data_IF_347101271842
#
_entry.id   IF_347101271842
#
_cell.length_a   1.000
_cell.length_b   1.000
_cell.length_c   1.000
_cell.angle_alpha   90.00
_cell.angle_beta   90.00
_cell.angle_gamma   90.00
#
_symmetry.space_group_name_H-M   'P 1'
#
loop_
_entity.id
_entity.type
_entity.pdbx_description
1 polymer ?
#
# COMPACT_ATOMS: atom_id res chain seq x y z
N UNK A 1 39.08 -11.94 21.82
CA UNK A 1 38.51 -12.92 20.91
C UNK A 1 38.37 -13.97 22.09
N UNK A 2 39.38 -14.10 22.96
CA UNK A 2 39.08 -15.45 23.88
C UNK A 2 37.98 -15.50 24.56
N UNK A 3 37.33 -14.24 24.92
CA UNK A 3 35.59 -13.90 25.50
C UNK A 3 34.64 -14.45 24.68
N UNK A 4 34.91 -14.73 23.51
CA UNK A 4 33.91 -15.76 22.47
C UNK A 4 33.79 -17.08 22.54
N UNK A 5 34.94 -17.47 23.24
CA UNK A 5 34.93 -19.14 23.03
C UNK A 5 33.85 -19.82 23.48
N UNK A 6 33.17 -19.15 24.53
CA UNK A 6 31.94 -20.08 25.40
C UNK A 6 30.45 -19.75 24.55
N UNK A 7 30.57 -18.52 23.19
CA UNK A 7 29.25 -18.52 22.58
C UNK A 7 29.25 -19.50 21.46
N UNK A 8 28.46 -20.59 21.81
CA UNK A 8 27.83 -21.42 20.76
C UNK A 8 27.93 -20.89 19.01
N UNK A 9 27.32 -19.40 18.91
CA UNK A 9 26.93 -18.67 17.71
C UNK A 9 28.56 -18.61 17.17
N UNK A 10 29.72 -18.68 17.81
CA UNK A 10 31.29 -18.64 16.85
C UNK A 10 31.09 -17.06 16.42
N UNK A 11 30.97 -15.98 17.13
CA UNK A 11 31.23 -14.58 16.63
C UNK A 11 32.44 -14.33 16.13
N UNK A 12 32.69 -14.28 14.66
CA UNK A 12 33.77 -13.87 14.04
C UNK A 12 34.12 -12.30 14.32
N UNK A 13 34.99 -11.81 15.17
CA UNK A 13 35.33 -10.34 15.06
C UNK A 13 36.57 -10.16 14.00
N UNK A 14 36.32 -8.95 13.20
CA UNK A 14 37.06 -8.52 11.99
C UNK A 14 38.40 -8.34 11.99
N UNK A 15 37.84 -6.61 12.40
CA UNK A 15 38.78 -5.74 12.69
C UNK A 15 38.76 -4.72 13.90
N UNK A 16 39.12 -3.71 13.89
CA UNK A 16 39.45 -2.23 14.94
C UNK A 16 39.40 -1.12 13.73
N UNK A 17 38.38 -0.88 14.00
CA UNK A 17 38.47 0.65 12.53
C UNK A 17 38.96 1.63 13.01
N UNK A 18 39.65 2.76 12.32
CA UNK A 18 40.02 3.91 12.57
C UNK A 18 39.43 4.63 13.60
N UNK A 19 38.23 4.40 13.71
CA UNK A 19 37.19 5.33 14.59
C UNK A 19 37.06 4.30 15.98
N UNK A 20 37.75 3.74 15.86
CA UNK A 20 38.34 2.49 17.42
C UNK A 20 36.77 2.16 17.77
N UNK A 21 36.27 1.13 16.40
CA UNK A 21 35.05 0.62 16.62
C UNK A 21 35.54 -1.07 16.05
N UNK A 22 34.50 -1.76 17.15
CA UNK A 22 35.43 -3.61 16.53
C UNK A 22 34.09 -3.84 15.62
N UNK A 23 34.32 -3.97 14.84
CA UNK A 23 33.61 -4.93 13.27
C UNK A 23 33.51 -6.26 13.76
N UNK A 24 32.44 -6.82 13.91
CA UNK A 24 32.09 -8.44 14.15
C UNK A 24 31.13 -8.67 13.68
N UNK A 25 30.88 -10.19 13.15
CA UNK A 25 29.96 -10.49 12.64
C UNK A 25 29.44 -11.94 14.07
N UNK A 26 27.98 -12.08 13.34
CA UNK A 26 27.77 -13.10 14.72
C UNK A 26 26.15 -13.70 13.88
N UNK A 27 26.15 -14.97 13.75
CA UNK A 27 25.27 -15.47 13.12
C UNK A 27 24.01 -15.71 13.81
N UNK A 28 22.62 -15.52 13.07
CA UNK A 28 21.65 -15.74 13.57
C UNK A 28 21.09 -17.03 13.82
N UNK A 29 21.20 -17.53 14.71
CA UNK A 29 20.43 -19.12 14.73
C UNK A 29 19.50 -19.24 15.00
N UNK A 30 18.07 -18.49 15.62
CA UNK A 30 16.68 -18.76 16.10
C UNK A 30 16.15 -17.19 15.56
N UNK A 31 15.15 -17.51 14.83
CA UNK A 31 14.13 -16.68 14.57
C UNK A 31 13.50 -15.51 15.97
N UNK A 32 13.45 -14.44 15.27
CA UNK A 32 13.67 -13.67 16.39
C UNK A 32 12.37 -13.28 16.93
N UNK A 33 12.25 -13.08 18.35
CA UNK A 33 10.41 -13.78 19.35
C UNK A 33 9.45 -13.15 18.43
N UNK A 34 10.16 -11.10 17.76
CA UNK A 34 8.77 -10.38 16.87
C UNK A 34 8.48 -11.62 15.67
N UNK A 35 9.29 -12.28 14.96
CA UNK A 35 8.69 -13.00 13.93
C UNK A 35 8.15 -14.38 14.45
N UNK A 36 7.82 -14.23 15.19
CA UNK A 36 6.79 -15.96 16.14
C UNK A 36 5.37 -14.70 16.09
N UNK A 37 5.92 -13.62 17.10
CA UNK A 37 4.77 -13.02 18.05
C UNK A 37 3.99 -12.37 16.53
N UNK A 38 4.25 -11.69 16.08
CA UNK A 38 4.12 -10.55 15.10
C UNK A 38 3.68 -11.40 13.72
N UNK A 39 2.94 -10.92 12.87
CA UNK A 39 2.56 -10.92 11.07
C UNK A 39 3.12 -9.13 10.49
N UNK A 40 2.90 -9.12 9.48
CA UNK A 40 3.19 -8.06 8.79
C UNK A 40 2.06 -7.49 8.77
N UNK A 41 1.81 -5.82 9.00
CA UNK A 41 0.86 -5.39 9.11
C UNK A 41 0.21 -5.25 7.25
N UNK A 42 -1.09 -5.70 7.34
CA UNK A 42 -1.87 -6.01 6.00
C UNK A 42 -2.04 -4.51 5.44
N UNK A 43 -2.28 -3.83 5.90
CA UNK A 43 -2.53 -2.11 5.51
C UNK A 43 -1.34 -1.48 5.04
N UNK A 44 -0.08 -1.70 5.55
CA UNK A 44 1.39 -0.86 4.93
C UNK A 44 1.77 -1.75 5.29
N UNK A 45 2.26 -2.96 4.21
CA UNK A 45 3.36 -3.96 4.05
C UNK A 45 4.43 -3.77 4.77
N UNK A 46 4.31 -3.44 6.03
CA UNK A 46 5.46 -3.58 7.20
C UNK A 46 6.07 -1.99 6.48
N UNK A 47 5.57 -1.24 5.64
CA UNK A 47 6.30 0.29 5.50
C UNK A 47 5.90 0.93 6.94
N UNK A 48 4.99 1.18 7.70
CA UNK A 48 4.47 1.95 8.91
C UNK A 48 4.16 3.29 8.59
N UNK A 49 4.04 3.14 7.28
CA UNK A 49 3.17 4.13 6.33
C UNK A 49 1.97 3.62 5.47
N UNK A 50 0.69 4.56 5.34
CA UNK A 50 -0.08 4.36 4.49
C UNK A 50 -0.12 5.59 3.66
N UNK A 51 -1.06 5.50 1.98
CA UNK A 51 -1.41 6.92 1.13
C UNK A 51 -2.49 7.43 2.12
N UNK A 52 -1.91 8.85 1.98
CA UNK A 52 -3.08 9.88 2.34
C UNK A 52 -4.26 9.98 1.36
N UNK A 53 -5.25 10.39 1.89
CA UNK A 53 -6.14 10.38 0.79
C UNK A 53 -6.27 11.46 -0.32
N UNK A 54 -5.55 12.24 0.28
CA UNK A 54 -5.16 13.34 -0.99
C UNK A 54 -4.36 12.65 -2.62
N UNK A 55 -3.73 11.51 -2.21
CA UNK A 55 -2.99 11.14 -2.98
C UNK A 55 -3.60 10.04 -3.83
N UNK A 56 -4.60 9.00 -3.08
CA UNK A 56 -5.45 8.80 -3.91
C UNK A 56 -6.60 9.14 -4.69
N UNK A 57 -6.75 10.40 -4.23
CA UNK A 57 -7.38 11.07 -4.95
C UNK A 57 -6.53 12.04 -6.32
N UNK A 58 -5.82 12.05 -6.50
CA UNK A 58 -4.67 12.08 -7.62
C UNK A 58 -4.54 10.74 -8.39
N UNK A 59 -4.19 9.77 -7.84
CA UNK A 59 -4.52 8.76 -9.02
C UNK A 59 -5.73 8.09 -9.12
N UNK A 60 -6.79 7.94 -8.47
CA UNK A 60 -8.05 8.26 -9.19
C UNK A 60 -8.45 9.25 -10.34
N UNK A 61 -8.17 10.39 -10.20
CA UNK A 61 -8.07 11.55 -11.23
C UNK A 61 -7.25 11.07 -12.54
N UNK A 62 -6.20 10.47 -12.26
CA UNK A 62 -5.12 9.90 -13.68
C UNK A 62 -5.74 9.09 -13.72
N UNK A 63 -6.36 8.08 -13.51
CA UNK A 63 -7.00 7.12 -13.60
C UNK A 63 -8.27 7.14 -14.94
N UNK A 64 -8.91 8.23 -14.36
CA UNK A 64 -9.95 8.79 -15.38
C UNK A 64 -9.39 9.60 -16.49
N UNK A 65 -8.71 10.30 -16.26
CA UNK A 65 -8.07 11.19 -17.09
C UNK A 65 -7.43 9.85 -18.55
N UNK A 66 -6.76 8.78 -18.34
CA UNK A 66 -6.35 7.64 -18.66
C UNK A 66 -7.26 6.95 -20.00
N UNK A 67 -8.63 6.65 -18.93
CA UNK A 67 -9.44 6.36 -19.36
C UNK A 67 -10.50 7.14 -20.67
N UNK A 68 -10.34 8.63 -20.14
CA UNK A 68 -11.38 9.48 -21.21
C UNK A 68 -10.02 9.44 -22.56
N UNK A 69 -8.86 8.86 -22.46
CA UNK A 69 -7.95 9.57 -23.41
C UNK A 69 -8.12 8.25 -24.52
N UNK A 70 -8.48 7.36 -23.84
CA UNK A 70 -8.68 6.02 -24.32
C UNK A 70 -9.87 5.58 -25.32
N UNK A 71 -10.56 6.84 -25.15
CA UNK A 71 -12.20 6.58 -25.39
C UNK A 71 -13.13 5.06 -24.56
N UNK A 72 -12.63 4.82 -23.58
CA UNK A 72 -12.98 3.67 -22.95
C UNK A 72 -13.98 4.25 -22.03
N UNK A 73 -14.65 5.74 -22.05
CA UNK A 73 -15.28 6.10 -20.76
C UNK A 73 -16.72 5.96 -20.30
N UNK A 74 -17.40 5.48 -19.66
CA UNK A 74 -18.73 5.47 -19.57
C UNK A 74 -19.31 6.46 -18.64
N UNK A 75 -20.59 6.77 -18.95
CA UNK A 75 -21.05 7.92 -18.19
C UNK A 75 -21.78 7.49 -17.00
N UNK A 76 -21.60 6.25 -16.53
CA UNK A 76 -21.69 6.07 -15.03
C UNK A 76 -20.49 5.22 -14.14
N UNK A 77 -19.99 5.33 -13.92
CA UNK A 77 -19.18 4.31 -13.00
C UNK A 77 -18.94 4.57 -11.56
N UNK A 78 -18.83 3.51 -11.09
CA UNK A 78 -18.59 2.56 -9.34
C UNK A 78 -17.36 3.10 -8.95
N UNK A 79 -16.64 3.74 -8.08
CA UNK A 79 -15.59 3.90 -7.41
C UNK A 79 -15.52 3.28 -5.93
N UNK A 80 -14.62 2.46 -6.08
CA UNK A 80 -14.93 1.77 -4.44
C UNK A 80 -13.47 1.95 -3.77
N UNK A 81 -13.38 2.83 -2.44
CA UNK A 81 -12.22 2.71 -1.96
C UNK A 81 -12.75 2.49 -0.69
N UNK A 82 -11.28 2.13 0.56
CA UNK A 82 -11.43 1.99 1.45
C UNK A 82 -12.02 3.18 2.53
N UNK A 83 -12.64 2.56 3.56
CA UNK A 83 -13.80 3.75 4.60
C UNK A 83 -13.07 5.09 4.84
N UNK A 84 -12.12 4.53 5.57
CA UNK A 84 -11.10 6.45 5.29
C UNK A 84 -10.93 7.69 4.30
N UNK A 85 -10.77 6.78 2.66
CA UNK A 85 -10.69 7.67 1.45
C UNK A 85 -11.90 8.10 1.12
N UNK A 86 -12.84 7.09 1.61
CA UNK A 86 -14.38 7.18 1.17
C UNK A 86 -15.06 8.78 2.32
N UNK A 87 -14.63 8.69 3.13
CA UNK A 87 -15.05 9.19 4.16
C UNK A 87 -14.24 10.86 3.40
N UNK A 88 -13.09 10.90 3.00
CA UNK A 88 -12.30 12.33 3.07
C UNK A 88 -12.80 12.55 1.49
N UNK A 89 -13.00 11.70 0.54
CA UNK A 89 -13.92 12.10 -0.73
C UNK A 89 -14.96 12.73 -0.80
N UNK A 90 -16.16 12.16 0.28
CA UNK A 90 -17.20 12.73 0.75
C UNK A 90 -17.35 14.29 1.28
N UNK A 91 -16.26 14.20 2.04
CA UNK A 91 -16.08 15.98 2.03
C UNK A 91 -15.72 17.11 1.10
N UNK A 92 -14.99 16.07 0.43
CA UNK A 92 -14.43 17.33 -0.53
C UNK A 92 -14.90 17.02 -1.73
N UNK A 93 -15.77 16.67 -1.94
CA UNK A 93 -17.06 15.97 -3.28
C UNK A 93 -16.29 15.16 -4.69
N UNK A 94 -17.13 15.51 -5.14
CA UNK A 94 -16.25 14.72 -6.70
C UNK A 94 -16.54 15.69 -7.63
N UNK A 95 -17.73 16.28 -7.86
CA UNK A 95 -18.33 17.64 -9.17
C UNK A 95 -17.31 17.87 -9.38
N UNK A 96 -16.06 18.06 -9.48
CA UNK A 96 -14.94 18.68 -10.20
C UNK A 96 -14.41 17.60 -10.85
N UNK A 97 -14.65 16.72 -10.85
CA UNK A 97 -13.84 15.13 -11.34
C UNK A 97 -14.84 14.83 -12.35
N UNK A 98 -16.12 14.76 -11.82
CA UNK A 98 -17.44 14.39 -13.16
C UNK A 98 -17.81 15.57 -14.03
N UNK A 99 -17.39 16.62 -13.57
CA UNK A 99 -17.57 18.10 -14.70
C UNK A 99 -16.69 17.64 -15.78
N UNK A 100 -15.12 17.61 -15.14
CA UNK A 100 -13.85 17.38 -16.14
C UNK A 100 -13.82 16.51 -17.16
N UNK A 101 -14.51 15.12 -16.66
CA UNK A 101 -14.75 14.09 -17.57
C UNK A 101 -15.97 13.57 -18.33
N UNK A 102 -17.14 14.49 -17.37
CA UNK A 102 -17.92 13.87 -18.46
C UNK A 102 -18.96 12.41 -17.68
N UNK A 103 -18.70 12.42 -16.62
CA UNK A 103 -19.61 11.16 -16.10
C UNK A 103 -20.11 11.19 -14.66
N UNK A 104 -20.89 10.39 -14.25
CA UNK A 104 -21.06 10.17 -12.63
C UNK A 104 -20.23 9.19 -11.99
N UNK A 105 -19.56 9.41 -10.76
CA UNK A 105 -19.44 8.75 -10.04
C UNK A 105 -20.04 8.43 -8.68
N UNK A 106 -20.45 6.88 -8.52
CA UNK A 106 -20.99 6.47 -7.65
C UNK A 106 -19.91 6.04 -6.77
N UNK A 107 -19.87 6.64 -5.41
CA UNK A 107 -18.87 6.36 -4.59
C UNK A 107 -19.29 5.13 -3.64
N UNK A 108 -18.71 4.35 -3.37
CA UNK A 108 -18.78 3.01 -2.50
C UNK A 108 -17.76 3.03 -1.40
N UNK A 109 -17.83 2.18 -0.65
CA UNK A 109 -16.52 1.95 0.49
C UNK A 109 -16.76 0.44 0.59
N UNK A 110 -14.92 -0.22 0.72
CA UNK A 110 -14.72 -1.87 0.72
C UNK A 110 -13.74 -1.53 2.42
N UNK A 111 -14.19 -2.10 3.10
CA UNK A 111 -13.14 -1.82 4.73
C UNK A 111 -11.65 -3.08 3.77
N UNK A 112 -12.03 -4.20 3.27
CA UNK A 112 -11.46 -4.91 3.07
C UNK A 112 -9.90 -4.49 2.02
N UNK A 113 -10.40 -3.78 1.32
CA UNK A 113 -9.47 -2.59 0.10
C UNK A 113 -7.86 -1.86 1.10
N UNK A 114 -7.17 -2.05 0.80
CA UNK A 114 -5.71 -1.23 1.57
C UNK A 114 -6.01 -0.18 1.40
N UNK A 115 -5.89 0.91 1.56
CA UNK A 115 -6.15 2.74 1.79
C UNK A 115 -6.04 3.38 0.49
N UNK A 116 -4.47 2.87 -0.28
CA UNK A 116 -4.26 3.39 -1.49
C UNK A 116 -4.99 2.48 -2.85
N UNK A 117 -5.57 1.32 -2.62
CA UNK A 117 -6.32 0.54 -3.31
C UNK A 117 -7.96 1.49 -3.49
N UNK A 118 -7.93 1.46 -5.30
CA UNK A 118 -9.56 1.51 -5.33
C UNK A 118 -9.53 0.72 -6.61
N UNK A 119 -11.17 0.46 -6.81
CA UNK A 119 -11.51 -0.09 -7.80
C UNK A 119 -12.31 1.07 -8.70
N UNK A 120 -12.69 1.04 -10.32
CA UNK A 120 -13.21 1.58 -11.17
C UNK A 120 -14.31 0.57 -11.83
N UNK A 121 -15.25 0.53 -11.65
CA UNK A 121 -16.06 -0.37 -13.05
C UNK A 121 -17.00 0.55 -13.41
N UNK A 122 -17.27 0.06 -14.79
CA UNK A 122 -18.77 0.54 -15.13
C UNK A 122 -19.63 -0.29 -14.53
N UNK A 123 -20.92 0.98 -14.63
CA UNK A 123 -22.27 0.64 -13.95
C UNK A 123 -22.96 -0.76 -14.62
N UNK A 124 -22.10 -1.29 -15.74
CA UNK A 124 -23.12 -2.35 -16.71
C UNK A 124 -22.38 -3.49 -15.97
N UNK A 125 -21.22 -3.87 -15.27
CA UNK A 125 -20.87 -4.36 -14.77
C UNK A 125 -21.00 -4.71 -13.25
N UNK A 126 -21.92 -4.96 -12.70
CA UNK A 126 -22.39 -5.61 -11.52
C UNK A 126 -22.53 -7.18 -11.69
N UNK A 127 -21.19 -7.56 -11.39
CA UNK A 127 -21.70 -8.74 -11.17
C UNK A 127 -20.36 -10.17 -11.08
N UNK A 128 -19.21 -9.52 -11.63
CA UNK A 128 -18.29 -10.52 -12.08
C UNK A 128 -16.93 -10.07 -11.42
N UNK A 129 -16.46 -10.65 -10.29
CA UNK A 129 -14.85 -11.14 -10.27
C UNK A 129 -14.09 -10.26 -10.01
N UNK A 130 -13.34 -10.07 -8.69
CA UNK A 130 -11.92 -9.56 -8.67
C UNK A 130 -11.09 -9.85 -9.81
N UNK A 131 -10.29 -9.35 -10.32
CA UNK A 131 -8.76 -9.39 -11.18
C UNK A 131 -8.58 -8.08 -10.99
N UNK A 132 -7.44 -8.66 -9.93
CA UNK A 132 -6.04 -7.90 -9.19
C UNK A 132 -4.75 -7.63 -10.83
N UNK A 133 -4.61 -6.93 -11.30
CA UNK A 133 -3.51 -6.36 -12.03
C UNK A 133 -2.24 -6.07 -10.81
N UNK A 134 -1.40 -7.05 -11.04
CA UNK A 134 -0.01 -6.73 -10.10
C UNK A 134 0.97 -6.57 -11.28
N UNK A 135 1.34 -5.38 -12.02
CA UNK A 135 2.81 -5.58 -12.37
C UNK A 135 3.55 -4.60 -11.94
#
# INVERSE_FOLDING_TARGET
>A
KKEFTWDKMKPKVIDLTHLNLVEMTRMKARKNLSSILYTTCPMCGGSGRVEAPETVYVEIRRRLRSLFLQGKMSHSLLLTVHPVVYGWLRQQGLGDMEREFHCTLKLASDPSLEIGVFTLLTADQEGTGREGDRE
#
